data_IF_056844416779
#
_entry.id   IF_056844416779
#
_cell.length_a   1.000
_cell.length_b   1.000
_cell.length_c   1.000
_cell.angle_alpha   90.00
_cell.angle_beta   90.00
_cell.angle_gamma   90.00
#
_symmetry.space_group_name_H-M   'P 1'
#
loop_
_entity.id
_entity.type
_entity.pdbx_description
1 polymer ?
#
# COMPACT_ATOMS: atom_id res chain seq x y z
N UNK A 1 -3.65 14.94 -11.59
CA UNK A 1 -3.25 13.32 -12.67
C UNK A 1 -2.83 12.05 -12.39
N UNK A 2 -3.86 11.06 -11.87
CA UNK A 2 -3.72 10.22 -11.03
C UNK A 2 -2.78 8.92 -11.16
N UNK A 3 -1.23 9.76 -10.90
CA UNK A 3 0.23 9.26 -10.50
C UNK A 3 0.54 8.15 -9.77
N UNK A 4 -0.25 8.65 -8.28
CA UNK A 4 -0.49 8.05 -7.36
C UNK A 4 -1.26 6.61 -7.68
N UNK A 5 -2.30 6.74 -8.50
CA UNK A 5 -3.24 5.46 -8.91
C UNK A 5 -2.28 4.71 -9.79
N UNK A 6 -1.27 4.97 -10.71
CA UNK A 6 -0.58 4.29 -11.93
C UNK A 6 0.50 3.72 -10.72
N UNK A 7 0.59 4.38 -9.37
CA UNK A 7 1.89 3.47 -8.46
C UNK A 7 1.61 2.00 -7.92
N UNK A 8 0.36 2.59 -7.13
CA UNK A 8 -0.87 1.64 -6.75
C UNK A 8 -0.88 0.39 -7.50
N UNK A 9 -1.22 0.71 -8.87
CA UNK A 9 -1.70 -0.37 -9.81
C UNK A 9 -0.44 -1.56 -10.13
N UNK A 10 0.67 -1.21 -10.17
CA UNK A 10 1.81 -1.39 -10.49
C UNK A 10 2.19 -3.00 -9.99
N UNK A 11 2.26 -2.68 -8.30
CA UNK A 11 2.84 -2.92 -7.34
C UNK A 11 1.83 -4.70 -7.28
N UNK A 12 2.57 -4.87 -5.83
CA UNK A 12 1.87 -6.47 -5.19
C UNK A 12 0.50 -5.81 -5.00
N UNK A 13 -0.16 -7.16 -5.16
CA UNK A 13 -2.12 -7.47 -4.79
C UNK A 13 -1.48 -8.37 -4.13
N UNK A 14 -3.07 -8.68 -3.35
CA UNK A 14 -3.48 -10.17 -2.27
C UNK A 14 -2.73 -11.43 -3.29
N UNK A 15 -3.09 -11.52 -4.07
CA UNK A 15 -2.92 -12.53 -5.27
C UNK A 15 -1.42 -13.13 -5.47
N UNK A 16 -0.75 -11.96 -5.66
CA UNK A 16 0.36 -11.98 -6.52
C UNK A 16 1.62 -10.53 -5.36
N UNK A 17 2.23 -11.47 -4.51
CA UNK A 17 3.27 -11.05 -3.52
C UNK A 17 4.48 -10.61 -4.31
N UNK A 18 5.44 -10.23 -3.56
CA UNK A 18 6.94 -10.32 -4.50
C UNK A 18 7.37 -11.25 -4.68
N UNK A 19 6.92 -12.39 -3.98
CA UNK A 19 7.54 -13.80 -4.28
C UNK A 19 6.91 -14.36 -5.64
N UNK A 20 6.03 -13.72 -6.17
CA UNK A 20 5.44 -13.91 -7.56
C UNK A 20 6.02 -12.97 -8.55
N UNK A 21 7.47 -12.28 -8.47
CA UNK A 21 8.15 -11.73 -9.47
C UNK A 21 9.29 -12.09 -9.71
N UNK A 22 9.65 -12.46 -10.97
CA UNK A 22 11.12 -12.72 -10.92
C UNK A 22 11.95 -11.54 -11.09
N UNK A 23 12.96 -11.71 -10.95
CA UNK A 23 13.68 -10.36 -10.82
C UNK A 23 13.97 -9.35 -11.70
N UNK A 24 12.97 -9.59 -13.37
CA UNK A 24 13.50 -9.06 -14.04
C UNK A 24 11.61 -8.24 -13.37
N UNK A 25 10.96 -8.74 -13.92
CA UNK A 25 9.31 -7.99 -13.51
C UNK A 25 9.68 -7.48 -12.44
N UNK A 26 9.90 -7.97 -11.24
CA UNK A 26 10.21 -7.04 -9.70
C UNK A 26 11.34 -5.93 -10.47
N UNK A 27 11.88 -5.61 -10.88
CA UNK A 27 12.62 -4.37 -11.40
C UNK A 27 12.60 -3.51 -11.99
N UNK A 28 11.64 -3.93 -13.75
CA UNK A 28 10.86 -3.21 -14.25
C UNK A 28 9.57 -2.68 -13.67
N UNK A 29 8.76 -3.35 -12.77
CA UNK A 29 7.60 -2.86 -11.74
C UNK A 29 8.44 -1.88 -10.89
N UNK A 30 9.18 -2.08 -9.90
CA UNK A 30 9.89 -0.92 -9.05
C UNK A 30 9.90 0.36 -9.93
N UNK A 31 11.37 0.14 -10.98
CA UNK A 31 11.37 0.97 -11.43
C UNK A 31 9.99 1.95 -12.35
N UNK A 32 9.37 1.70 -12.63
CA UNK A 32 7.64 2.44 -12.90
C UNK A 32 7.01 2.76 -11.86
N UNK A 33 7.18 2.10 -11.07
CA UNK A 33 6.59 2.66 -9.31
C UNK A 33 7.05 3.74 -8.82
N UNK A 34 8.22 3.82 -8.64
CA UNK A 34 9.03 4.98 -8.37
C UNK A 34 9.03 5.83 -9.42
N UNK A 35 8.64 5.84 -10.90
CA UNK A 35 8.57 6.78 -11.51
C UNK A 35 7.51 7.44 -11.51
N UNK A 36 6.44 6.95 -11.33
CA UNK A 36 5.18 7.31 -11.01
C UNK A 36 4.91 7.80 -9.46
N UNK A 37 5.57 7.72 -8.35
CA UNK A 37 5.68 7.90 -7.25
C UNK A 37 6.13 9.45 -7.20
N UNK A 38 7.63 9.64 -7.67
CA UNK A 38 8.20 10.89 -7.94
C UNK A 38 6.69 11.91 -8.73
N UNK A 39 6.54 11.64 -9.74
CA UNK A 39 5.13 12.39 -10.53
C UNK A 39 4.62 12.67 -10.03
N UNK A 40 3.30 11.36 -8.87
CA UNK A 40 2.98 11.96 -8.23
C UNK A 40 3.18 13.09 -7.00
N UNK A 41 4.21 13.25 -6.45
CA UNK A 41 4.96 14.10 -5.54
C UNK A 41 4.96 15.28 -6.17
N UNK A 42 5.44 15.38 -7.25
CA UNK A 42 5.59 16.78 -8.24
C UNK A 42 4.44 17.38 -8.38
N UNK A 43 2.97 16.61 -9.00
CA UNK A 43 2.08 17.08 -9.32
C UNK A 43 1.05 17.69 -8.21
N UNK A 44 1.39 17.17 -7.12
CA UNK A 44 0.35 16.79 -6.19
C UNK A 44 -0.42 18.36 -5.26
N UNK A 45 0.80 19.28 -5.66
CA UNK A 45 0.49 20.55 -5.03
C UNK A 45 -0.73 21.35 -5.33
N UNK A 46 -1.54 20.80 -6.53
CA UNK A 46 -2.68 21.73 -6.95
C UNK A 46 -3.92 20.56 -6.68
N UNK A 47 -3.68 19.48 -6.05
CA UNK A 47 -4.68 18.16 -5.91
C UNK A 47 -5.42 18.50 -4.80
N UNK A 48 -6.79 17.65 -4.93
CA UNK A 48 -7.53 17.44 -3.45
C UNK A 48 -7.22 17.16 -2.60
N UNK A 49 -7.06 17.09 -1.21
CA UNK A 49 -7.06 16.67 0.26
C UNK A 49 -6.65 15.13 0.12
N UNK A 50 -7.63 14.73 -0.09
CA UNK A 50 -7.82 13.36 -0.14
C UNK A 50 -6.76 12.66 -1.31
N UNK A 51 -6.33 13.12 -2.09
CA UNK A 51 -5.17 12.94 -3.26
C UNK A 51 -4.05 13.25 -3.03
N UNK A 52 -3.92 14.22 -2.47
CA UNK A 52 -2.47 14.79 -1.79
C UNK A 52 -2.43 13.87 -0.73
N UNK A 53 -3.38 13.33 0.22
CA UNK A 53 -2.65 12.81 1.23
C UNK A 53 -2.35 11.29 0.47
N UNK A 54 -3.13 10.28 -0.51
CA UNK A 54 -2.95 9.24 -0.92
C UNK A 54 -1.30 9.45 -1.53
N UNK A 55 -1.34 10.73 -2.44
CA UNK A 55 -0.18 10.76 -2.94
C UNK A 55 1.31 10.49 -1.80
N UNK A 56 1.19 11.11 -0.84
CA UNK A 56 2.27 11.06 0.04
C UNK A 56 2.38 9.52 0.55
N UNK A 57 1.26 9.08 1.23
CA UNK A 57 1.07 7.31 1.43
C UNK A 57 1.98 6.52 0.27
N UNK A 58 1.54 6.41 -0.70
CA UNK A 58 2.00 5.87 -1.88
C UNK A 58 3.82 5.82 -1.73
N UNK A 59 4.18 6.75 -1.52
CA UNK A 59 5.49 6.74 -1.61
C UNK A 59 6.14 5.88 -0.39
N UNK A 60 5.52 5.46 0.54
CA UNK A 60 5.97 4.88 1.12
C UNK A 60 6.22 3.51 1.04
N UNK A 61 5.19 2.92 -0.14
CA UNK A 61 5.20 1.60 -0.73
C UNK A 61 6.44 1.38 -2.09
N UNK A 62 6.70 2.13 -1.81
CA UNK A 62 7.99 2.48 -3.16
C UNK A 62 9.10 3.53 -2.46
N UNK A 63 9.78 3.27 -1.17
CA UNK A 63 10.72 4.22 -1.01
C UNK A 63 12.03 4.05 -1.92
N UNK A 64 12.49 5.63 -1.97
CA UNK A 64 13.29 5.58 -3.03
C UNK A 64 14.49 5.46 -2.31
N UNK A 65 15.15 4.07 -1.75
CA UNK A 65 16.17 3.57 -2.05
C UNK A 65 17.69 3.93 -2.63
N UNK A 66 17.94 4.43 -3.03
CA UNK A 66 19.85 5.09 -4.08
C UNK A 66 20.51 3.40 -3.37
N UNK A 67 20.37 3.09 -5.08
CA UNK A 67 21.09 1.75 -5.04
C UNK A 67 20.69 0.92 -4.77
N UNK A 68 19.51 0.32 -4.22
CA UNK A 68 18.83 -0.93 -3.78
C UNK A 68 17.86 -1.42 -4.66
N UNK A 69 17.82 -2.41 -5.84
CA UNK A 69 16.96 -2.79 -5.96
C UNK A 69 16.04 -3.57 -5.15
N UNK A 70 15.23 -3.41 -3.50
CA UNK A 70 14.37 -3.95 -2.94
C UNK A 70 14.68 -5.22 -2.85
N UNK A 71 15.72 -6.10 -2.13
CA UNK A 71 15.51 -7.35 -1.78
C UNK A 71 13.72 -7.74 -1.05
N UNK A 72 13.77 -9.50 -1.29
CA UNK A 72 12.32 -9.70 -0.82
C UNK A 72 12.24 -9.24 0.89
N UNK A 73 13.37 -9.08 1.30
CA UNK A 73 12.89 -8.83 2.81
C UNK A 73 12.94 -7.33 2.87
N UNK A 74 13.68 -6.41 1.80
CA UNK A 74 13.35 -5.03 1.93
C UNK A 74 11.98 -4.75 1.40
N UNK A 75 11.34 -5.56 0.65
CA UNK A 75 10.10 -5.36 -0.15
C UNK A 75 8.87 -5.36 1.09
N UNK A 76 9.49 -6.44 1.43
CA UNK A 76 8.21 -6.42 2.85
C UNK A 76 8.15 -5.63 3.84
N UNK A 77 9.29 -4.66 3.88
CA UNK A 77 8.88 -3.82 4.74
C UNK A 77 8.04 -2.85 4.64
N UNK A 78 8.48 -2.28 3.01
CA UNK A 78 7.43 -1.53 2.59
C UNK A 78 6.12 -1.99 2.83
N UNK A 79 5.88 -2.90 2.44
CA UNK A 79 4.35 -3.40 2.77
C UNK A 79 3.73 -2.56 3.93
N UNK A 80 4.85 -2.55 5.21
CA UNK A 80 4.48 -2.63 6.57
C UNK A 80 4.57 -1.36 6.77
N UNK A 81 5.53 0.19 5.89
CA UNK A 81 5.33 1.48 6.43
C UNK A 81 4.18 2.01 5.27
N UNK A 82 3.48 1.22 4.39
CA UNK A 82 2.14 1.72 3.67
C UNK A 82 1.16 1.54 4.49
N UNK A 83 1.01 0.33 5.18
CA UNK A 83 0.14 0.30 5.75
C UNK A 83 0.09 0.93 6.98
N UNK A 84 0.52 1.11 7.66
CA UNK A 84 0.63 2.17 8.59
C UNK A 84 0.80 3.55 7.67
N UNK A 85 1.03 3.97 6.68
CA UNK A 85 0.41 5.33 6.24
C UNK A 85 -0.87 5.75 5.93
N UNK A 86 -1.13 4.19 4.95
CA UNK A 86 -2.63 4.21 4.54
C UNK A 86 -3.77 4.58 6.04
N UNK A 87 -3.36 3.57 7.05
CA UNK A 87 -4.33 3.99 8.67
C UNK A 87 -4.17 5.18 8.69
N UNK A 88 -3.21 6.01 8.41
CA UNK A 88 -2.78 7.48 9.04
C UNK A 88 -3.79 7.96 7.82
N UNK A 89 -4.20 8.19 6.49
CA UNK A 89 -5.02 8.46 5.78
C UNK A 89 -6.46 8.06 5.97
N UNK A 90 -6.77 6.69 6.44
CA UNK A 90 -8.22 6.36 7.11
C UNK A 90 -8.95 7.39 7.87
N UNK A 91 -8.09 7.51 8.61
CA UNK A 91 -8.42 8.34 10.16
C UNK A 91 -8.64 9.81 9.85
N UNK A 92 -7.72 10.29 8.77
CA UNK A 92 -7.46 11.83 8.51
C UNK A 92 -9.05 11.90 7.25
N UNK A 93 -9.40 11.22 6.60
CA UNK A 93 -10.80 10.70 5.56
C UNK A 93 -11.40 9.82 6.09
N UNK A 94 -12.35 9.67 7.34
CA UNK A 94 -13.04 8.67 7.99
C UNK A 94 -14.26 8.41 6.77
N UNK A 95 -14.59 9.08 6.66
CA UNK A 95 -15.72 9.04 5.64
C UNK A 95 -15.80 8.66 4.47
N UNK A 96 -14.79 9.43 3.50
CA UNK A 96 -14.52 8.51 2.43
C UNK A 96 -14.30 6.94 2.15
N UNK A 97 -15.20 6.29 1.38
CA UNK A 97 -15.07 4.78 0.84
C UNK A 97 -14.15 4.30 0.34
N UNK A 98 -13.38 5.15 -0.78
CA UNK A 98 -11.96 4.29 -1.43
C UNK A 98 -11.21 4.54 -0.91
N UNK A 99 -11.05 4.97 0.04
CA UNK A 99 -9.74 5.62 0.97
C UNK A 99 -10.02 4.64 1.85
N UNK A 100 -11.34 4.02 2.60
CA UNK A 100 -10.84 2.74 3.67
C UNK A 100 -10.82 1.26 2.90
N UNK A 101 -11.31 1.41 1.34
CA UNK A 101 -11.12 0.13 1.05
C UNK A 101 -9.50 0.47 0.52
N UNK A 102 -8.99 1.16 -0.27
CA UNK A 102 -7.20 0.88 -0.11
C UNK A 102 -6.73 0.51 1.44
N UNK A 103 -7.09 1.12 2.43
CA UNK A 103 -6.48 0.83 3.48
C UNK A 103 -6.96 -0.50 4.10
N UNK A 104 -8.09 -1.13 3.64
CA UNK A 104 -8.28 -2.29 4.05
C UNK A 104 -7.32 -3.15 3.39
N UNK A 105 -7.29 -2.78 1.64
CA UNK A 105 -6.00 -3.76 0.90
C UNK A 105 -4.85 -3.83 1.01
N UNK A 106 -4.06 -2.52 1.66
CA UNK A 106 -2.96 -2.34 2.31
C UNK A 106 -2.68 -3.46 3.32
N UNK A 107 -3.45 -3.32 4.72
CA UNK A 107 -3.66 -3.83 5.84
C UNK A 107 -3.67 -5.60 5.31
N UNK A 108 -4.26 -6.13 4.28
CA UNK A 108 -4.50 -7.48 3.91
C UNK A 108 -3.57 -7.79 3.54
N UNK A 109 -3.09 -7.43 2.75
CA UNK A 109 -1.56 -7.41 2.10
C UNK A 109 -0.32 -7.89 2.88
N UNK A 110 -0.52 -7.76 4.18
CA UNK A 110 0.77 -7.77 5.32
C UNK A 110 0.77 -9.29 5.65
N UNK A 111 -0.54 -9.89 5.59
CA UNK A 111 -0.79 -11.39 5.91
C UNK A 111 -1.62 -12.22 4.85
N UNK A 112 -1.08 -12.47 3.46
CA UNK A 112 -1.44 -12.63 2.34
C UNK A 112 -2.12 -14.10 2.67
N UNK A 113 -3.15 -14.18 2.48
CA UNK A 113 -3.72 -15.79 2.94
C UNK A 113 -3.76 -16.02 3.62
N UNK A 114 -3.94 -15.28 4.91
CA UNK A 114 -4.09 -15.45 6.64
C UNK A 114 -4.80 -14.73 7.45
N UNK A 115 -6.01 -14.56 6.63
CA UNK A 115 -6.85 -13.98 7.21
C UNK A 115 -7.69 -14.56 8.15
N UNK A 116 -7.69 -15.86 8.02
CA UNK A 116 -8.52 -16.78 9.02
C UNK A 116 -7.91 -18.23 10.08
N UNK A 117 -8.02 -18.35 11.12
CA UNK A 117 -7.37 -19.88 11.30
C UNK A 117 -8.47 -20.85 10.75
N UNK A 118 -8.11 -21.45 9.98
CA UNK A 118 -8.90 -23.00 9.19
C UNK A 118 -9.28 -23.47 10.30
N UNK A 119 -9.14 -23.87 11.46
CA UNK A 119 -8.82 -24.81 12.63
C UNK A 119 -9.70 -24.30 13.76
N UNK A 120 -10.10 -23.51 14.30
CA UNK A 120 -10.97 -22.31 15.16
C UNK A 120 -11.73 -21.55 14.17
N UNK A 121 -11.73 -21.11 13.15
CA UNK A 121 -12.47 -20.38 12.01
C UNK A 121 -13.00 -18.91 13.18
N UNK A 122 -11.37 -18.62 13.72
CA UNK A 122 -11.38 -16.96 14.01
C UNK A 122 -11.02 -16.44 13.60
N UNK A 123 -10.92 -15.19 13.07
CA UNK A 123 -10.19 -14.09 12.29
C UNK A 123 -8.60 -14.26 12.80
N UNK A 124 -7.53 -14.78 12.31
CA UNK A 124 -6.34 -14.61 12.92
C UNK A 124 -6.44 -13.11 12.80
N UNK A 125 -5.93 -12.15 14.03
CA UNK A 125 -5.88 -11.09 13.85
C UNK A 125 -4.50 -9.65 13.15
N UNK A 126 -5.26 -10.16 11.91
CA UNK A 126 -4.85 -9.02 11.37
C UNK A 126 -5.17 -7.93 11.59
N UNK A 127 -4.64 -6.72 12.03
CA UNK A 127 -4.59 -5.71 12.98
C UNK A 127 -6.07 -5.22 12.15
N UNK A 128 -7.53 -5.17 13.12
CA UNK A 128 -8.39 -4.50 12.67
C UNK A 128 -7.99 -3.46 13.09
N UNK A 129 -7.88 -2.24 12.26
CA UNK A 129 -7.56 -0.80 12.83
C UNK A 129 -8.76 -0.42 13.55
N UNK A 130 -8.50 -0.39 15.08
CA UNK A 130 -9.36 -0.16 15.70
C UNK A 130 -10.42 1.03 15.08
N UNK A 131 -9.46 1.99 13.96
CA UNK A 131 -9.94 2.56 13.16
C UNK A 131 -11.86 2.47 12.42
N UNK A 132 -11.19 1.52 12.19
CA UNK A 132 -12.65 0.75 11.34
C UNK A 132 -13.97 -0.04 12.46
N UNK A 133 -13.10 -0.43 13.82
CA UNK A 133 -13.99 -1.02 14.89
C UNK A 133 -15.13 -0.30 15.51
N UNK A 134 -14.60 1.20 14.74
CA UNK A 134 -15.74 2.23 15.71
C UNK A 134 -16.74 2.54 14.78
N UNK A 135 -16.76 2.39 13.71
CA UNK A 135 -18.34 2.13 12.58
C UNK A 135 -19.46 1.07 13.01
N UNK A 136 -19.13 0.27 13.78
CA UNK A 136 -20.15 -0.53 13.61
C UNK A 136 -21.49 -0.08 14.89
#
# INVERSE_FOLDING_TARGET
MPYWGLAYSLGLKYNKTWDFFDDHDLQTTVDKAHRATALAAEKVAAAWPVEKALAHAIQARYPWVHDQHGSREETSIWSQEYAEAMTAVCREFPNDLDVAALCVDALMNLTPWKLWDLRSRIALGTVAPQVLADRA
#
